data_IF_544061509394
#
_entry.id   IF_544061509394
#
_cell.length_a   1.000
_cell.length_b   1.000
_cell.length_c   1.000
_cell.angle_alpha   90.00
_cell.angle_beta   90.00
_cell.angle_gamma   90.00
#
_symmetry.space_group_name_H-M   'P 1'
#
loop_
_entity.id
_entity.type
_entity.pdbx_description
1 polymer ?
#
# COMPACT_ATOMS: atom_id res chain seq x y z
N UNK A 1 -33.13 -1.51 -58.70
CA UNK A 1 -32.36 -2.81 -58.44
C UNK A 1 -31.94 -2.04 -57.04
N UNK A 2 -32.14 -2.10 -55.76
CA UNK A 2 -32.22 -1.32 -54.67
C UNK A 2 -31.25 -2.15 -53.40
N UNK A 3 -29.90 -1.11 -53.21
CA UNK A 3 -28.92 -1.62 -52.94
C UNK A 3 -28.91 -1.17 -51.28
N UNK A 4 -29.64 -2.16 -50.33
CA UNK A 4 -29.40 -2.11 -48.77
C UNK A 4 -28.23 -1.66 -48.23
N UNK A 5 -27.90 -0.44 -48.11
CA UNK A 5 -26.41 -0.74 -46.80
C UNK A 5 -27.13 -0.99 -45.61
N UNK A 6 -26.64 -2.36 -44.88
CA UNK A 6 -26.99 -2.66 -43.33
C UNK A 6 -25.32 -1.96 -42.65
N UNK A 7 -26.35 -1.16 -41.95
CA UNK A 7 -24.93 -0.47 -41.02
C UNK A 7 -24.93 -1.80 -39.49
N UNK A 8 -24.27 -2.22 -39.51
CA UNK A 8 -23.95 -2.58 -38.36
C UNK A 8 -23.54 -2.07 -37.11
N UNK A 9 -24.29 -2.06 -36.13
CA UNK A 9 -23.85 -1.20 -34.37
C UNK A 9 -23.30 -2.16 -33.88
N UNK A 10 -22.15 -2.09 -34.06
CA UNK A 10 -20.86 -2.97 -32.76
C UNK A 10 -21.42 -2.10 -30.99
N UNK A 11 -21.84 -2.88 -30.39
CA UNK A 11 -22.12 -2.90 -29.08
C UNK A 11 -20.56 -3.20 -28.55
N UNK A 12 -20.08 -2.25 -28.02
CA UNK A 12 -18.59 -2.36 -27.32
C UNK A 12 -19.29 -2.46 -25.36
N UNK A 13 -19.33 -4.02 -24.97
CA UNK A 13 -18.99 -3.68 -23.25
C UNK A 13 -18.12 -3.52 -22.83
N UNK A 14 -18.15 -1.90 -22.00
CA UNK A 14 -16.76 -1.51 -21.33
C UNK A 14 -17.20 -2.85 -19.96
N UNK A 15 -16.27 -3.44 -19.90
CA UNK A 15 -16.37 -4.32 -18.64
C UNK A 15 -15.60 -3.23 -17.53
N UNK A 16 -15.88 -2.78 -16.62
CA UNK A 16 -15.38 -1.65 -15.27
C UNK A 16 -14.52 -2.95 -14.67
N UNK A 17 -13.18 -3.62 -14.93
CA UNK A 17 -12.68 -4.55 -13.80
C UNK A 17 -11.05 -3.74 -13.14
N UNK A 18 -11.26 -3.82 -12.13
CA UNK A 18 -10.38 -3.42 -10.88
C UNK A 18 -8.91 -3.12 -11.33
N UNK A 19 -8.14 -1.73 -10.91
CA UNK A 19 -6.93 -2.76 -11.06
C UNK A 19 -6.48 -4.08 -10.76
N UNK A 20 -5.21 -4.69 -10.93
CA UNK A 20 -4.68 -5.53 -10.35
C UNK A 20 -4.21 -5.27 -9.04
N UNK A 21 -4.17 -6.00 -8.51
CA UNK A 21 -3.92 -5.89 -6.81
C UNK A 21 -2.67 -6.98 -6.99
N UNK A 22 -1.80 -6.73 -6.63
CA UNK A 22 -0.60 -7.48 -6.18
C UNK A 22 -0.59 -8.25 -4.66
N UNK A 23 -0.17 -9.49 -4.17
CA UNK A 23 -0.56 -9.73 -2.83
C UNK A 23 0.51 -10.46 -2.78
N UNK A 24 1.11 -10.12 -1.39
CA UNK A 24 2.48 -10.42 -0.70
C UNK A 24 2.14 -11.56 0.43
N UNK A 25 2.55 -12.44 0.48
CA UNK A 25 2.13 -13.43 1.14
C UNK A 25 3.21 -13.33 2.72
N UNK A 26 2.89 -13.58 4.02
CA UNK A 26 3.65 -13.26 4.85
C UNK A 26 3.85 -15.17 5.62
N UNK A 27 4.52 -15.88 6.64
CA UNK A 27 4.45 -16.36 7.14
C UNK A 27 4.30 -17.04 8.27
N UNK A 28 3.01 -17.54 8.44
CA UNK A 28 2.39 -17.27 9.98
C UNK A 28 3.15 -17.81 10.82
N UNK A 29 3.28 -17.38 12.15
CA UNK A 29 3.89 -17.11 13.62
C UNK A 29 4.93 -16.88 13.36
N UNK A 30 5.76 -15.85 12.81
CA UNK A 30 7.03 -15.49 12.60
C UNK A 30 6.98 -14.11 13.63
N UNK A 31 5.76 -13.53 13.79
CA UNK A 31 5.74 -12.65 14.81
C UNK A 31 6.66 -12.73 16.12
N UNK A 32 6.70 -11.83 16.90
CA UNK A 32 7.24 -11.35 18.13
C UNK A 32 6.73 -10.69 19.08
N UNK A 33 6.00 -10.90 20.16
CA UNK A 33 5.38 -12.35 20.87
C UNK A 33 4.66 -12.67 19.91
N UNK A 34 4.12 -14.24 21.14
CA UNK A 34 3.24 -14.95 19.89
C UNK A 34 1.75 -14.54 20.34
N UNK A 35 1.35 -13.53 19.49
CA UNK A 35 -0.32 -12.68 19.28
C UNK A 35 -0.52 -13.00 17.63
N UNK A 36 -1.63 -13.34 17.97
CA UNK A 36 -1.82 -13.52 16.43
C UNK A 36 -2.56 -12.41 15.78
N UNK A 37 -2.82 -11.63 16.80
CA UNK A 37 -3.35 -10.18 15.90
C UNK A 37 -2.55 -9.00 15.65
N UNK A 38 -0.77 -9.92 15.54
CA UNK A 38 0.54 -9.22 14.98
C UNK A 38 0.70 -9.75 14.23
N UNK A 39 0.61 -10.97 13.98
CA UNK A 39 1.02 -11.63 12.68
C UNK A 39 0.14 -11.51 11.82
N UNK A 40 0.89 -10.95 10.44
CA UNK A 40 0.58 -10.84 8.91
C UNK A 40 0.80 -11.89 8.71
N UNK A 41 -0.62 -12.06 7.42
CA UNK A 41 -0.36 -12.92 6.70
C UNK A 41 -0.85 -12.99 5.29
N UNK A 42 -0.97 -11.18 5.29
CA UNK A 42 -0.99 -11.39 3.71
C UNK A 42 -0.84 -9.95 3.89
N UNK A 43 -0.37 -9.02 2.72
CA UNK A 43 -0.71 -7.54 1.87
C UNK A 43 -0.68 -7.74 0.93
N UNK A 44 -2.29 -6.96 0.35
CA UNK A 44 -2.96 -6.77 -0.80
C UNK A 44 -2.37 -5.56 -1.20
N UNK A 45 -1.85 -5.01 -2.27
CA UNK A 45 -1.60 -3.68 -3.12
C UNK A 45 -1.96 -3.84 -4.05
N UNK A 46 -2.97 -2.55 -4.24
CA UNK A 46 -3.72 -2.02 -5.34
C UNK A 46 -3.70 -0.35 -5.47
N UNK A 47 -3.82 0.19 -6.17
CA UNK A 47 -3.96 1.77 -6.67
C UNK A 47 -5.51 1.80 -7.25
N UNK A 48 -6.05 3.31 -7.38
CA UNK A 48 -7.16 3.93 -8.65
C UNK A 48 -6.07 4.99 -8.70
N UNK A 49 -6.39 6.15 -9.51
CA UNK A 49 -6.24 7.11 -10.45
C UNK A 49 -5.30 8.62 -9.60
N UNK A 50 -5.62 7.63 -7.99
CA UNK A 50 -5.09 9.06 -7.15
C UNK A 50 -4.50 8.60 -5.65
N UNK A 51 -4.60 7.26 -5.51
CA UNK A 51 -4.15 6.50 -4.23
C UNK A 51 -3.46 5.37 -4.78
N UNK A 52 -2.60 4.68 -3.74
CA UNK A 52 -2.17 3.15 -3.94
C UNK A 52 -3.38 2.99 -2.10
N UNK A 53 -3.40 1.49 -2.56
CA UNK A 53 -4.27 0.85 -1.24
C UNK A 53 -3.38 0.39 -0.31
N UNK A 54 -3.38 -0.36 0.87
CA UNK A 54 -2.95 -1.25 1.20
C UNK A 54 -3.83 -1.92 2.26
N UNK A 55 -4.03 -3.46 2.12
CA UNK A 55 -4.82 -4.45 2.41
C UNK A 55 -4.05 -4.97 3.65
N UNK A 56 -3.78 -4.98 4.63
CA UNK A 56 -2.86 -6.12 5.46
C UNK A 56 -4.17 -6.64 6.56
N UNK A 57 -3.76 -7.97 6.36
CA UNK A 57 -4.44 -9.26 6.98
C UNK A 57 -4.30 -9.46 8.19
N UNK A 58 -3.93 -9.61 9.44
CA UNK A 58 -3.44 -10.66 10.20
C UNK A 58 -4.03 -12.11 10.84
N UNK A 59 -3.60 -12.57 11.27
CA UNK A 59 -4.17 -13.80 11.56
C UNK A 59 -4.77 -14.06 12.75
N UNK A 60 -5.52 -12.97 13.16
CA UNK A 60 -6.63 -12.39 14.11
C UNK A 60 -6.42 -11.14 14.40
N UNK A 61 -7.97 -10.41 14.75
CA UNK A 61 -8.04 -8.97 14.41
C UNK A 61 -8.29 -8.81 16.67
N UNK A 62 -7.30 -7.45 16.86
CA UNK A 62 -7.43 -7.06 17.96
C UNK A 62 -7.72 -5.53 17.61
N UNK A 63 -8.34 -4.65 18.76
CA UNK A 63 -8.48 -3.54 18.39
C UNK A 63 -7.01 -2.56 19.51
N UNK A 64 -6.40 -2.74 19.73
CA UNK A 64 -5.22 -2.77 19.98
C UNK A 64 -3.81 -2.80 19.10
N UNK A 65 -4.41 -3.83 18.03
CA UNK A 65 -2.77 -3.22 17.14
C UNK A 65 -2.92 -2.31 16.28
N UNK A 66 -1.69 -1.83 16.18
CA UNK A 66 -0.71 -1.00 15.33
C UNK A 66 -0.25 -1.47 14.14
N UNK A 67 -0.64 -0.66 12.53
CA UNK A 67 0.17 -1.27 11.52
C UNK A 67 0.88 0.19 11.09
N UNK A 68 1.90 -0.57 9.81
CA UNK A 68 2.62 0.99 10.21
C UNK A 68 2.90 0.34 8.44
N UNK A 69 3.53 1.13 7.93
CA UNK A 69 3.84 0.94 6.18
C UNK A 69 4.91 2.17 5.92
N UNK A 70 6.01 1.67 5.93
CA UNK A 70 7.08 2.32 5.50
C UNK A 70 7.19 2.27 3.48
N UNK A 71 7.55 3.40 2.73
CA UNK A 71 7.72 3.54 2.11
C UNK A 71 8.93 4.32 1.51
N UNK A 72 9.52 4.06 0.45
CA UNK A 72 10.66 4.66 -0.80
C UNK A 72 10.12 4.96 -2.01
N UNK A 73 10.01 6.47 -2.51
CA UNK A 73 8.90 6.69 -3.27
C UNK A 73 10.62 7.81 -4.21
N UNK A 74 10.79 7.31 -5.00
CA UNK A 74 11.61 7.88 -6.05
C UNK A 74 12.49 8.90 -5.89
N UNK A 75 13.32 8.71 -4.67
CA UNK A 75 14.62 9.31 -4.49
C UNK A 75 15.35 8.68 -3.84
N UNK A 76 16.88 9.32 -3.46
CA UNK A 76 18.21 8.59 -2.66
C UNK A 76 18.14 9.48 -1.35
N UNK A 77 17.02 10.10 -0.99
CA UNK A 77 17.57 10.64 0.19
C UNK A 77 16.64 10.48 1.82
N UNK A 78 15.98 9.29 1.58
CA UNK A 78 15.06 8.60 2.59
C UNK A 78 16.03 8.64 4.29
N UNK A 79 15.27 8.42 4.88
CA UNK A 79 15.65 7.95 6.24
C UNK A 79 16.48 6.57 6.62
N UNK A 80 17.48 6.20 6.91
CA UNK A 80 18.32 5.83 7.20
C UNK A 80 17.97 4.89 9.07
N UNK A 81 18.35 3.78 8.97
CA UNK A 81 18.71 3.05 10.05
C UNK A 81 17.63 3.46 11.43
N UNK A 82 17.70 3.15 12.68
CA UNK A 82 16.06 3.26 13.53
C UNK A 82 15.98 3.91 13.43
N UNK A 83 15.32 5.16 12.91
CA UNK A 83 14.25 6.02 12.72
C UNK A 83 13.12 6.45 11.62
N UNK A 84 12.15 6.32 12.48
CA UNK A 84 10.78 6.18 11.97
C UNK A 84 9.84 7.24 12.81
N UNK A 85 8.77 8.04 11.52
CA UNK A 85 7.51 8.88 12.27
C UNK A 85 6.58 8.87 13.78
N UNK A 86 6.97 7.11 14.42
CA UNK A 86 6.70 7.04 15.77
C UNK A 86 7.63 6.49 16.72
N UNK A 87 9.18 6.63 16.42
CA UNK A 87 10.30 6.18 17.09
C UNK A 87 9.68 4.88 17.47
N UNK A 88 10.04 4.49 16.78
CA UNK A 88 9.65 2.37 16.65
C UNK A 88 10.43 1.95 16.68
N UNK A 89 11.09 0.70 17.67
CA UNK A 89 12.66 0.18 17.45
C UNK A 89 12.63 -0.37 16.36
N UNK A 90 12.65 -0.16 14.95
CA UNK A 90 12.60 -0.56 13.69
C UNK A 90 13.90 0.02 12.97
N UNK A 91 14.53 -1.02 12.50
CA UNK A 91 16.01 -0.73 12.07
C UNK A 91 16.10 -0.94 10.72
N UNK A 92 15.87 0.32 9.97
CA UNK A 92 15.67 0.40 8.48
C UNK A 92 17.04 0.09 7.80
N UNK A 93 17.88 -0.24 7.87
CA UNK A 93 19.57 -0.60 7.51
C UNK A 93 19.54 1.10 6.76
N UNK A 94 19.84 0.83 5.57
CA UNK A 94 20.48 1.53 4.32
C UNK A 94 19.36 1.69 3.38
N UNK A 95 17.87 1.94 3.69
CA UNK A 95 16.76 1.64 2.92
C UNK A 95 15.84 2.55 2.62
N UNK A 96 16.44 3.65 2.93
CA UNK A 96 16.04 5.74 2.28
C UNK A 96 14.37 5.24 2.53
N UNK A 97 14.26 5.36 3.63
CA UNK A 97 12.50 5.29 3.57
C UNK A 97 12.27 7.24 3.83
N UNK A 98 11.73 7.22 2.56
CA UNK A 98 10.90 8.74 2.28
C UNK A 98 9.20 9.26 3.28
N UNK A 99 8.57 8.12 3.54
CA UNK A 99 7.44 8.02 4.43
C UNK A 99 7.04 7.19 4.95
N UNK A 100 6.45 7.22 6.21
CA UNK A 100 6.45 6.51 7.52
C UNK A 100 4.80 6.52 7.58
N UNK A 101 3.67 6.01 7.04
CA UNK A 101 2.51 5.75 7.50
C UNK A 101 2.25 4.99 8.89
N UNK A 102 2.11 4.84 10.22
CA UNK A 102 1.24 4.76 11.49
C UNK A 102 -0.26 4.21 11.45
N UNK A 103 -0.91 3.61 11.53
CA UNK A 103 -1.89 3.55 11.55
C UNK A 103 -2.88 2.60 13.12
N UNK A 104 -3.96 2.86 13.30
CA UNK A 104 -4.18 2.11 15.07
C UNK A 104 -6.06 2.15 14.60
N UNK A 105 -6.47 1.39 15.32
CA UNK A 105 -7.77 0.53 14.87
C UNK A 105 -8.59 0.97 16.46
N UNK A 106 -8.43 1.01 17.32
CA UNK A 106 -8.69 1.63 19.08
C UNK A 106 -9.47 3.08 18.63
N UNK A 107 -10.53 3.35 19.39
CA UNK A 107 -11.24 4.25 19.88
C UNK A 107 -11.85 4.88 18.46
N UNK A 108 -12.25 4.23 17.17
CA UNK A 108 -12.96 4.79 15.81
C UNK A 108 -11.60 4.96 14.81
N UNK A 109 -10.31 4.22 15.04
CA UNK A 109 -9.29 4.22 14.17
C UNK A 109 -8.59 5.57 13.69
N UNK A 110 -7.95 5.33 12.82
CA UNK A 110 -6.96 6.70 12.50
C UNK A 110 -5.63 6.22 11.80
N UNK A 111 -4.52 7.30 11.46
CA UNK A 111 -3.76 6.94 10.77
C UNK A 111 -2.95 8.44 10.68
N UNK A 112 -1.45 8.32 10.88
CA UNK A 112 -0.90 9.89 10.74
C UNK A 112 0.48 9.32 9.84
N UNK A 113 0.39 9.93 9.01
CA UNK A 113 1.64 9.71 7.50
C UNK A 113 2.35 11.06 7.84
N UNK A 114 3.97 10.81 7.71
CA UNK A 114 4.88 11.57 8.30
C UNK A 114 5.71 11.35 6.73
N UNK A 115 6.62 12.53 6.48
CA UNK A 115 7.35 12.54 5.28
C UNK A 115 9.05 12.60 5.60
N UNK A 116 9.74 12.50 5.45
CA UNK A 116 11.29 12.82 5.77
C UNK A 116 12.30 13.91 4.86
N UNK A 117 12.15 14.97 5.74
CA UNK A 117 13.57 15.61 5.08
C UNK A 117 14.20 16.38 6.08
N UNK A 118 15.67 15.67 6.12
CA UNK A 118 16.64 15.40 7.43
C UNK A 118 15.81 15.60 8.64
N UNK A 119 14.48 15.18 8.75
CA UNK A 119 13.58 14.80 10.31
C UNK A 119 12.22 13.87 9.64
N UNK A 120 11.78 13.48 10.63
CA UNK A 120 9.79 13.05 10.19
C UNK A 120 9.12 14.74 10.47
N UNK A 121 8.23 15.11 9.61
CA UNK A 121 7.21 15.98 9.20
C UNK A 121 5.63 15.36 9.26
N UNK A 122 4.95 15.78 10.46
CA UNK A 122 3.53 15.10 9.38
C UNK A 122 3.08 15.60 8.42
N UNK A 123 2.62 15.10 7.44
CA UNK A 123 1.89 15.48 6.40
C UNK A 123 0.81 14.39 5.93
N UNK A 124 -0.33 15.37 4.97
CA UNK A 124 -1.65 15.27 4.88
C UNK A 124 -1.63 13.41 3.54
N UNK A 125 -2.60 13.35 3.54
CA UNK A 125 -2.37 11.85 2.41
C UNK A 125 -2.50 10.69 2.63
N UNK A 126 -2.65 10.23 3.69
CA UNK A 126 -3.09 9.31 4.48
C UNK A 126 -4.21 8.89 4.66
N UNK A 127 -4.98 8.05 4.61
CA UNK A 127 -6.69 7.14 5.04
C UNK A 127 -6.20 6.20 5.39
N UNK A 128 -7.11 6.17 6.67
CA UNK A 128 -7.92 4.59 7.11
C UNK A 128 -9.00 4.93 6.24
N UNK A 129 -9.11 3.64 4.87
CA UNK A 129 -9.96 3.29 4.33
C UNK A 129 -11.22 2.20 5.04
N UNK A 130 -10.85 0.81 5.57
CA UNK A 130 -11.47 0.68 6.00
C UNK A 130 -11.08 -0.64 7.37
N UNK A 131 -11.56 -0.81 8.40
CA UNK A 131 -11.26 -2.08 9.10
C UNK A 131 -12.39 -2.82 9.21
N UNK A 132 -12.04 -4.07 8.87
CA UNK A 132 -13.07 -5.43 9.12
C UNK A 132 -12.58 -6.43 9.90
N UNK A 133 -12.85 -6.34 11.10
CA UNK A 133 -12.58 -7.29 12.30
C UNK A 133 -13.02 -8.58 12.00
N UNK A 134 -14.16 -8.77 11.40
CA UNK A 134 -14.50 -10.30 10.87
C UNK A 134 -13.53 -10.68 9.54
N UNK A 135 -12.73 -10.18 8.38
CA UNK A 135 -11.82 -10.25 7.92
C UNK A 135 -10.26 -11.07 8.74
N UNK A 136 -10.02 -9.92 9.64
CA UNK A 136 -8.64 -9.34 10.11
C UNK A 136 -7.68 -8.61 9.27
N UNK A 137 -8.78 -7.68 8.64
CA UNK A 137 -7.93 -6.87 7.69
C UNK A 137 -8.54 -5.48 8.02
N UNK A 138 -7.43 -4.41 7.74
CA UNK A 138 -7.16 -3.36 7.82
C UNK A 138 -6.64 -3.34 6.30
N UNK A 139 -7.18 -1.63 5.49
CA UNK A 139 -7.56 -1.20 4.74
C UNK A 139 -6.78 0.17 4.69
N UNK A 140 -5.99 0.60 4.05
CA UNK A 140 -5.22 1.97 4.41
C UNK A 140 -5.01 2.29 2.72
N UNK A 141 -4.64 4.11 2.87
CA UNK A 141 -4.45 4.24 1.48
C UNK A 141 -3.10 5.40 1.57
N UNK A 142 -2.32 6.13 0.84
CA UNK A 142 -1.69 6.85 0.90
C UNK A 142 -1.83 7.21 -0.57
N UNK A 143 -2.35 9.05 -1.03
CA UNK A 143 -2.68 9.62 -1.94
C UNK A 143 -1.30 9.53 -2.78
N UNK A 144 -1.00 9.11 -4.35
CA UNK A 144 -0.17 9.49 -5.28
C UNK A 144 0.82 10.31 -5.22
N UNK A 145 -0.13 11.58 -5.60
CA UNK A 145 0.39 13.06 -5.01
C UNK A 145 1.15 13.10 -4.11
N UNK A 146 1.18 12.81 -2.55
CA UNK A 146 1.57 13.02 -1.45
C UNK A 146 3.06 12.10 -1.40
N UNK A 147 3.42 11.00 -2.17
CA UNK A 147 4.27 10.44 -2.18
C UNK A 147 5.09 10.84 -4.13
N UNK A 148 4.77 11.63 -4.29
CA UNK A 148 5.41 12.52 -5.35
C UNK A 148 5.45 11.55 -6.91
N UNK A 149 4.29 10.58 -7.07
CA UNK A 149 3.76 9.44 -7.90
C UNK A 149 3.07 9.67 -8.84
N UNK A 150 3.27 9.42 -10.25
CA UNK A 150 2.46 9.44 -11.15
C UNK A 150 1.93 7.82 -11.31
N UNK A 151 0.68 7.35 -12.15
CA UNK A 151 1.00 6.60 -12.77
C UNK A 151 1.51 5.65 -13.58
N UNK A 152 2.41 4.39 -13.23
CA UNK A 152 3.13 3.93 -13.92
C UNK A 152 4.63 3.67 -13.27
N UNK A 153 4.70 4.70 -12.39
CA UNK A 153 5.80 4.43 -11.39
C UNK A 153 5.49 3.33 -10.37
N UNK A 154 6.81 3.26 -9.99
CA UNK A 154 7.07 1.94 -8.94
C UNK A 154 7.35 2.63 -7.57
N UNK A 155 6.72 1.63 -6.65
CA UNK A 155 7.41 2.38 -4.87
C UNK A 155 7.35 1.11 -4.69
N UNK A 156 8.80 1.65 -3.64
CA UNK A 156 9.26 0.68 -2.52
C UNK A 156 8.75 0.68 -1.25
N UNK A 157 8.20 -0.73 -1.03
CA UNK A 157 7.64 -0.50 1.07
C UNK A 157 8.09 -1.47 1.80
N UNK A 158 7.90 -1.62 2.73
CA UNK A 158 7.86 -2.23 4.18
C UNK A 158 6.46 -2.56 4.51
N UNK A 159 5.89 -3.28 5.43
CA UNK A 159 4.52 -3.39 6.33
C UNK A 159 5.12 -3.99 7.48
N UNK A 160 5.03 -3.59 8.86
CA UNK A 160 4.41 -4.33 9.90
C UNK A 160 3.66 -3.93 10.72
N UNK A 161 3.32 -4.91 11.63
CA UNK A 161 2.35 -4.39 12.98
C UNK A 161 3.49 -4.40 14.13
N UNK A 162 2.25 -3.83 15.22
CA UNK A 162 3.52 -3.12 16.11
C UNK A 162 2.21 -2.91 17.73
N UNK A 163 2.71 -2.79 18.64
CA UNK A 163 1.73 -2.18 20.08
C UNK A 163 1.98 -1.06 20.37
N UNK A 164 1.29 -0.39 20.95
CA UNK A 164 0.96 1.28 20.91
C UNK A 164 2.23 1.65 22.03
N UNK A 165 3.45 1.50 22.35
CA UNK A 165 4.14 2.36 23.11
C UNK A 165 5.32 2.83 21.95
N UNK A 166 6.14 3.70 22.66
CA UNK A 166 6.81 3.82 22.04
C UNK A 166 8.08 3.03 22.12
N UNK A 167 8.75 3.03 21.25
CA UNK A 167 10.45 2.05 21.30
C UNK A 167 9.82 0.53 20.78
N UNK A 168 8.32 0.32 21.22
CA UNK A 168 8.21 -0.88 20.80
C UNK A 168 8.76 -0.66 19.32
N UNK A 169 9.46 -2.49 18.59
CA UNK A 169 9.52 -3.27 17.52
C UNK A 169 8.09 -3.18 16.69
N UNK A 170 8.71 -3.23 15.53
CA UNK A 170 8.01 -3.99 14.55
C UNK A 170 8.00 -5.34 15.01
N UNK A 171 6.88 -5.93 15.82
CA UNK A 171 6.64 -7.67 16.21
C UNK A 171 6.43 -8.38 15.28
N UNK A 172 6.09 -7.56 14.19
CA UNK A 172 5.91 -8.73 12.60
C UNK A 172 6.49 -7.56 11.63
N UNK A 173 6.99 -8.38 10.20
CA UNK A 173 7.84 -7.50 9.28
C UNK A 173 7.70 -8.52 8.06
N UNK A 174 6.68 -7.96 7.25
CA UNK A 174 6.74 -8.67 6.09
C UNK A 174 7.59 -9.29 5.18
N UNK A 175 8.99 -8.74 5.56
CA UNK A 175 9.84 -8.91 4.75
C UNK A 175 11.41 -8.54 5.56
N UNK A 176 11.56 -9.13 6.74
CA UNK A 176 12.61 -9.11 7.64
C UNK A 176 13.14 -9.77 8.84
N UNK A 177 13.59 -9.04 9.58
CA UNK A 177 13.82 -9.69 11.07
C UNK A 177 12.60 -9.69 12.44
N UNK A 178 11.56 -9.77 12.35
CA UNK A 178 10.49 -9.27 13.59
C UNK A 178 11.71 -9.41 15.32
N UNK A 179 10.66 -8.78 16.02
CA UNK A 179 10.96 -8.59 17.21
C UNK A 179 9.81 -8.87 18.48
N UNK A 180 9.76 -9.21 19.25
CA UNK A 180 9.22 -9.32 21.08
C UNK A 180 9.49 -8.35 21.66
N UNK A 181 8.66 -7.41 22.66
CA UNK A 181 8.61 -6.22 23.20
C UNK A 181 10.30 -6.01 24.06
N UNK A 182 10.47 -4.53 23.52
CA UNK A 182 11.91 -4.13 23.91
C UNK A 182 12.93 -4.69 22.95
N UNK A 183 13.15 -5.53 22.20
CA UNK A 183 13.58 -6.32 20.99
C UNK A 183 13.97 -5.20 20.16
N UNK A 184 14.82 -5.10 18.89
CA UNK A 184 14.91 -4.60 17.38
C UNK A 184 14.18 -5.11 16.63
N UNK A 185 13.72 -5.11 15.90
CA UNK A 185 13.19 -5.27 14.34
C UNK A 185 14.06 -4.97 13.03
N UNK A 186 14.62 -5.47 11.94
CA UNK A 186 14.99 -5.22 11.11
C UNK A 186 14.67 -5.39 9.77
N UNK A 187 14.40 -4.39 8.83
CA UNK A 187 13.94 -5.07 7.61
C UNK A 187 15.29 -6.01 6.58
N UNK A 188 14.60 -6.85 5.74
CA UNK A 188 15.42 -7.20 4.42
C UNK A 188 15.28 -6.24 3.14
N UNK A 189 15.27 -6.96 2.53
CA UNK A 189 14.86 -6.57 0.97
C UNK A 189 13.43 -5.23 0.81
N UNK A 190 13.28 -4.37 0.57
CA UNK A 190 12.14 -3.86 0.32
C UNK A 190 11.04 -4.42 -0.86
N UNK A 191 9.92 -4.70 -0.47
CA UNK A 191 8.82 -5.42 -1.81
C UNK A 191 8.67 -3.84 -2.50
N UNK A 192 8.06 -4.06 -3.95
CA UNK A 192 8.31 -3.10 -4.58
C UNK A 192 6.84 -3.58 -5.53
N UNK A 193 6.18 -2.32 -5.79
CA UNK A 193 4.83 -2.13 -6.64
C UNK A 193 4.72 -1.13 -7.69
N UNK A 194 4.48 -1.58 -9.09
CA UNK A 194 4.39 -0.36 -10.11
C UNK A 194 2.64 0.00 -9.62
N UNK A 195 1.98 1.32 -10.09
CA UNK A 195 1.01 1.93 -9.92
C UNK A 195 0.85 1.32 -11.34
N UNK A 196 -0.54 1.13 -11.73
CA UNK A 196 -1.24 0.88 -12.90
C UNK A 196 -2.12 1.77 -12.99
N UNK A 197 -2.51 2.25 -14.57
CA UNK A 197 -3.75 2.87 -14.72
C UNK A 197 -5.08 2.15 -14.62
N UNK A 198 -6.34 2.75 -14.34
CA UNK A 198 -7.70 1.70 -13.98
C UNK A 198 -7.93 1.68 -15.90
N UNK A 199 -8.35 0.37 -15.56
CA UNK A 199 -8.63 -0.21 -16.95
C UNK A 199 -9.66 0.41 -17.82
N UNK A 200 -10.39 1.31 -17.40
CA UNK A 200 -11.24 2.12 -17.75
C UNK A 200 -10.09 3.21 -18.77
N UNK A 201 -9.17 3.56 -17.85
CA UNK A 201 -8.23 4.91 -19.15
C UNK A 201 -7.95 3.82 -20.17
N UNK A 202 -7.12 2.58 -20.14
CA UNK A 202 -6.87 1.61 -21.21
C UNK A 202 -7.73 1.29 -22.20
N UNK A 203 -8.86 1.37 -22.17
CA UNK A 203 -10.59 0.94 -22.44
C UNK A 203 -10.52 2.31 -23.45
N UNK A 204 -10.48 3.70 -22.74
CA UNK A 204 -10.99 4.73 -23.56
C UNK A 204 -9.70 4.89 -24.86
N UNK A 205 -8.55 4.54 -24.22
CA UNK A 205 -7.47 5.02 -25.13
C UNK A 205 -7.84 3.95 -26.38
N UNK A 206 -7.65 2.23 -26.08
CA UNK A 206 -8.39 1.36 -27.12
C UNK A 206 -9.62 2.16 -28.18
N UNK A 207 -10.32 2.79 -27.44
CA UNK A 207 -11.67 3.08 -27.74
C UNK A 207 -11.49 4.57 -28.70
N UNK A 208 -10.43 5.29 -28.38
CA UNK A 208 -10.39 6.55 -29.26
C UNK A 208 -9.11 6.24 -30.44
N UNK A 209 -8.37 5.69 -30.37
CA UNK A 209 -7.48 4.78 -31.03
C UNK A 209 -8.36 3.89 -32.34
N UNK A 210 -9.56 3.29 -32.30
CA UNK A 210 -10.52 2.35 -32.65
C UNK A 210 -11.22 3.47 -33.56
N UNK A 211 -12.12 4.80 -33.19
CA UNK A 211 -12.91 5.95 -33.82
C UNK A 211 -11.48 6.68 -34.48
N UNK A 212 -11.10 6.76 -34.31
CA UNK A 212 -9.38 7.93 -35.19
C UNK A 212 -9.17 6.74 -36.57
N UNK A 213 -9.01 5.40 -36.20
CA UNK A 213 -8.95 4.39 -37.37
C UNK A 213 -10.16 4.19 -38.57
N UNK A 214 -11.16 4.25 -37.28
CA UNK A 214 -12.60 4.73 -38.41
C UNK A 214 -12.68 5.80 -39.22
N UNK A 215 -12.39 6.91 -38.97
CA UNK A 215 -12.07 8.38 -39.64
C UNK A 215 -11.23 8.14 -40.83
N UNK A 216 -9.84 7.18 -41.14
CA UNK A 216 -8.98 6.89 -41.80
C UNK A 216 -9.67 5.81 -42.80
N UNK A 217 -10.97 5.18 -42.86
CA UNK A 217 -11.00 4.40 -43.93
C UNK A 217 -12.35 4.87 -44.78
#
# INVERSE_FOLDING_TARGET
MSVKFTCATGLVAVVASTSFADVYSDFSGDQGPENSNLDITSVEVTNDDSNVFFSITTSSFADWTKYMVFVDSIDDFGADGNNNGWVRNVDMGSAGIDYFMGAWVDGGGGTALYSWDDAWYSTSGGSMVNIDGAASTVTMSISLAALGLELGDSLRFEIGTTGGNQGDPATDLMNGTSASWGGSSSFGDLLEYTTVPAPGALSLLAMAGLIARRRRA
#
